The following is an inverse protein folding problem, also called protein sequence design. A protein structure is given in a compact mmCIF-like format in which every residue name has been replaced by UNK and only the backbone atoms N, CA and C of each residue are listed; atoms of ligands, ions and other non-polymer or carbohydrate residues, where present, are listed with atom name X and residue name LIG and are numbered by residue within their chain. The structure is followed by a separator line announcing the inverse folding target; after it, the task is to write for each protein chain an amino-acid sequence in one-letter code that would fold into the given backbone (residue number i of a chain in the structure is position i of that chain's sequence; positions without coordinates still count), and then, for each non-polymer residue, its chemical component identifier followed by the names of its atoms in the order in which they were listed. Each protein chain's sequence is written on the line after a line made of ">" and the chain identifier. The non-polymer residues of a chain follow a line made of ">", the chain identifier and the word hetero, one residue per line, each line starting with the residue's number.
data_IF_214174915940
#
_entry.id   IF_214174915940
#
_cell.length_a   1.000
_cell.length_b   1.000
_cell.length_c   1.000
_cell.angle_alpha   90.00
_cell.angle_beta   90.00
_cell.angle_gamma   90.00
#
_symmetry.space_group_name_H-M   'P 1'
#
loop_
_entity.id
_entity.type
_entity.pdbx_description
1 polymer ?
#
# COMPACT_ATOMS: atom_id res chain seq x y z
N UNK A 1 47.06 -4.92 -72.84
CA UNK A 1 47.30 -5.77 -71.89
C UNK A 1 46.74 -5.71 -70.74
N UNK A 2 46.85 -6.53 -69.88
CA UNK A 2 45.88 -6.51 -68.35
C UNK A 2 44.83 -7.03 -68.22
N UNK A 3 44.20 -8.09 -68.29
CA UNK A 3 42.98 -8.48 -67.38
C UNK A 3 43.25 -9.23 -66.43
N UNK A 4 41.75 -9.57 -65.84
CA UNK A 4 41.83 -9.49 -64.22
C UNK A 4 41.63 -9.39 -62.80
N UNK A 5 41.20 -9.10 -62.26
CA UNK A 5 40.04 -9.96 -62.20
C UNK A 5 38.68 -9.55 -61.11
N UNK A 6 37.41 -10.01 -61.73
CA UNK A 6 36.28 -9.57 -60.41
C UNK A 6 36.27 -11.13 -60.00
N UNK A 7 36.59 -10.82 -58.22
CA UNK A 7 35.70 -11.92 -57.72
C UNK A 7 34.54 -12.63 -57.66
N UNK A 8 34.30 -13.76 -58.10
CA UNK A 8 32.55 -14.31 -57.82
C UNK A 8 32.88 -15.13 -57.25
N UNK A 9 32.03 -15.11 -56.43
CA UNK A 9 31.34 -16.16 -55.24
C UNK A 9 30.45 -16.43 -56.11
N UNK A 10 30.13 -18.41 -55.69
CA UNK A 10 29.03 -18.98 -56.52
C UNK A 10 27.74 -18.72 -55.99
N UNK A 11 26.49 -18.75 -56.86
CA UNK A 11 25.21 -18.51 -56.55
C UNK A 11 24.71 -19.81 -56.21
N UNK A 12 23.77 -20.52 -55.71
CA UNK A 12 22.98 -21.75 -55.15
C UNK A 12 21.72 -21.60 -54.99
N UNK A 13 21.14 -22.35 -55.39
CA UNK A 13 19.67 -22.34 -55.78
C UNK A 13 19.35 -23.65 -54.68
N UNK A 14 18.68 -22.71 -53.63
CA UNK A 14 18.15 -23.99 -52.67
C UNK A 14 16.63 -24.10 -52.21
N UNK A 15 15.69 -24.04 -53.46
CA UNK A 15 14.06 -23.71 -53.15
C UNK A 15 13.83 -24.80 -52.11
N UNK A 16 13.83 -25.11 -50.65
CA UNK A 16 13.50 -25.85 -50.02
C UNK A 16 13.39 -25.58 -47.82
N UNK A 17 14.84 -24.59 -48.17
CA UNK A 17 14.52 -23.56 -46.93
C UNK A 17 13.17 -23.39 -46.38
N UNK A 18 12.96 -22.47 -47.00
CA UNK A 18 11.66 -21.48 -46.58
C UNK A 18 10.52 -22.80 -46.93
N UNK A 19 10.65 -23.96 -47.41
CA UNK A 19 9.39 -24.27 -46.89
C UNK A 19 9.46 -25.60 -45.52
N UNK A 20 10.63 -25.74 -45.55
CA UNK A 20 11.41 -26.80 -43.69
C UNK A 20 10.90 -25.84 -42.72
N UNK A 21 11.30 -24.45 -42.90
CA UNK A 21 11.03 -23.61 -41.89
C UNK A 21 9.25 -23.07 -41.84
N UNK A 22 8.48 -22.98 -42.87
CA UNK A 22 7.06 -22.96 -42.12
C UNK A 22 6.21 -24.15 -41.81
N UNK A 23 7.04 -25.42 -42.51
CA UNK A 23 6.29 -26.43 -42.15
C UNK A 23 6.93 -26.36 -40.74
N UNK A 24 7.73 -25.91 -39.91
CA UNK A 24 8.51 -26.39 -38.71
C UNK A 24 7.21 -25.24 -37.60
N UNK A 25 6.78 -24.23 -38.42
CA UNK A 25 6.19 -23.08 -38.01
C UNK A 25 4.63 -23.65 -37.85
N UNK A 26 3.95 -24.39 -39.07
CA UNK A 26 3.21 -25.25 -38.63
C UNK A 26 2.83 -26.09 -38.11
N UNK A 27 3.79 -27.04 -38.15
CA UNK A 27 4.22 -27.94 -36.78
C UNK A 27 3.80 -27.36 -35.41
N UNK A 28 4.60 -26.44 -35.01
CA UNK A 28 4.49 -25.38 -33.92
C UNK A 28 2.81 -24.92 -33.41
N UNK A 29 2.59 -24.77 -34.60
CA UNK A 29 0.81 -24.23 -34.99
C UNK A 29 0.04 -25.37 -34.35
N UNK A 30 0.14 -26.32 -35.29
CA UNK A 30 -0.41 -27.26 -34.85
C UNK A 30 -0.24 -28.00 -33.74
N UNK A 31 0.76 -28.71 -32.78
CA UNK A 31 1.07 -28.57 -31.59
C UNK A 31 0.26 -27.79 -30.77
N UNK A 32 -0.01 -26.60 -30.66
CA UNK A 32 -0.72 -25.58 -30.21
C UNK A 32 -2.63 -25.80 -30.16
N UNK A 33 -2.65 -26.56 -31.31
CA UNK A 33 -3.86 -26.98 -31.55
C UNK A 33 -4.28 -28.31 -31.10
N UNK A 34 -3.70 -28.99 -31.25
CA UNK A 34 -3.74 -30.33 -30.32
C UNK A 34 -3.92 -30.03 -28.92
N UNK A 35 -4.53 -30.46 -28.07
CA UNK A 35 -4.89 -30.22 -26.52
C UNK A 35 -4.06 -30.89 -25.61
N UNK A 36 -3.05 -31.55 -25.93
CA UNK A 36 -1.85 -31.95 -24.99
C UNK A 36 -1.67 -30.69 -23.95
N UNK A 37 -2.50 -29.85 -22.86
CA UNK A 37 -2.30 -29.65 -22.05
C UNK A 37 -1.53 -30.33 -21.23
N UNK A 38 -0.08 -30.13 -20.76
CA UNK A 38 0.73 -31.05 -20.19
C UNK A 38 0.26 -31.22 -18.99
N UNK A 39 0.54 -32.43 -18.29
CA UNK A 39 0.46 -32.94 -16.97
C UNK A 39 0.28 -31.53 -15.82
N UNK A 40 1.59 -31.04 -15.76
CA UNK A 40 1.61 -29.74 -15.25
C UNK A 40 0.20 -28.75 -14.87
N UNK A 41 0.20 -28.26 -16.13
CA UNK A 41 -1.01 -27.16 -16.42
C UNK A 41 -2.49 -28.02 -16.48
N UNK A 42 -2.67 -29.35 -16.36
CA UNK A 42 -3.61 -30.07 -15.98
C UNK A 42 -3.77 -29.92 -14.50
N UNK A 43 -2.84 -30.35 -13.77
CA UNK A 43 -2.67 -30.44 -12.55
C UNK A 43 -2.80 -29.02 -11.71
N UNK A 44 -1.96 -28.11 -12.27
CA UNK A 44 -2.79 -26.46 -11.99
C UNK A 44 -4.19 -26.41 -11.60
N UNK A 45 -4.51 -26.75 -13.19
CA UNK A 45 -6.16 -26.11 -13.29
C UNK A 45 -6.84 -26.79 -11.84
N UNK A 46 -6.66 -28.26 -12.26
CA UNK A 46 -7.42 -29.35 -10.85
C UNK A 46 -7.85 -28.74 -9.66
N UNK A 47 -6.25 -28.39 -9.27
CA UNK A 47 -5.75 -27.79 -7.97
C UNK A 47 -6.71 -26.30 -7.81
N UNK A 48 -6.19 -25.49 -9.21
CA UNK A 48 -6.98 -24.40 -8.59
C UNK A 48 -9.30 -24.88 -9.09
N UNK A 49 -9.21 -25.19 -9.29
CA UNK A 49 -10.72 -25.87 -9.14
C UNK A 49 -10.96 -26.36 -7.89
N UNK A 50 -10.37 -27.20 -7.68
CA UNK A 50 -10.53 -27.82 -5.98
C UNK A 50 -10.40 -26.22 -5.15
N UNK A 51 -9.31 -25.90 -5.20
CA UNK A 51 -8.85 -25.17 -4.15
C UNK A 51 -10.32 -23.75 -4.15
N UNK A 52 -10.88 -23.42 -5.16
CA UNK A 52 -12.00 -22.35 -5.47
C UNK A 52 -13.53 -22.63 -5.15
N UNK A 53 -13.55 -24.40 -5.47
CA UNK A 53 -14.94 -25.07 -5.14
C UNK A 53 -14.83 -25.02 -3.55
N UNK A 54 -13.80 -25.40 -2.81
CA UNK A 54 -13.80 -25.31 -1.72
C UNK A 54 -13.92 -23.70 -1.12
N UNK A 55 -13.08 -22.57 -1.27
CA UNK A 55 -13.45 -21.49 -1.37
C UNK A 55 -14.63 -21.15 -0.84
N UNK A 56 -15.12 -21.22 -2.08
CA UNK A 56 -16.74 -21.15 -2.66
C UNK A 56 -17.85 -21.63 -1.86
N UNK A 57 -17.48 -22.83 -1.02
CA UNK A 57 -18.71 -23.89 -0.08
C UNK A 57 -18.12 -22.89 1.36
N UNK A 58 -16.89 -22.58 1.65
CA UNK A 58 -16.63 -22.17 3.05
C UNK A 58 -17.10 -21.13 2.68
N UNK A 59 -17.27 -20.19 1.79
CA UNK A 59 -18.27 -18.54 1.65
C UNK A 59 -19.94 -18.91 1.53
N UNK A 60 -20.21 -19.82 1.37
CA UNK A 60 -21.50 -20.20 0.94
C UNK A 60 -22.31 -20.82 2.15
N UNK A 61 -21.00 -21.37 2.82
CA UNK A 61 -21.73 -22.07 4.12
C UNK A 61 -22.07 -20.43 5.12
N UNK A 62 -20.83 -19.54 5.50
CA UNK A 62 -21.31 -18.32 5.90
C UNK A 62 -22.23 -17.47 5.48
N UNK A 63 -22.24 -17.35 4.11
CA UNK A 63 -23.79 -16.87 3.52
C UNK A 63 -25.24 -17.26 3.67
N UNK A 64 -24.80 -18.78 4.62
CA UNK A 64 -26.20 -19.23 4.90
C UNK A 64 -26.32 -19.31 6.36
N UNK A 65 -25.36 -18.82 7.21
CA UNK A 65 -25.43 -18.75 8.63
C UNK A 65 -25.32 -17.27 8.80
N UNK A 66 -25.61 -16.57 8.36
CA UNK A 66 -25.58 -14.76 8.28
C UNK A 66 -26.84 -14.60 7.82
N UNK A 67 -27.73 -13.82 9.07
CA UNK A 67 -29.54 -13.25 9.10
C UNK A 67 -29.37 -12.58 8.51
N UNK A 68 -28.60 -11.39 7.87
CA UNK A 68 -28.42 -10.26 7.19
C UNK A 68 -27.37 -10.58 5.78
N UNK A 69 -27.85 -11.09 5.00
CA UNK A 69 -26.68 -11.70 4.01
C UNK A 69 -26.66 -10.25 3.22
N UNK A 70 -27.16 -9.55 2.72
CA UNK A 70 -26.53 -7.94 2.36
C UNK A 70 -26.10 -6.84 3.00
N UNK A 71 -25.75 -7.28 4.47
CA UNK A 71 -25.12 -6.78 5.45
C UNK A 71 -23.55 -7.41 5.12
N UNK A 72 -23.60 -8.72 5.38
CA UNK A 72 -22.69 -9.89 5.26
C UNK A 72 -21.53 -9.81 4.12
N UNK A 73 -22.72 -9.69 2.99
CA UNK A 73 -22.08 -9.27 1.50
C UNK A 73 -20.84 -7.62 1.52
N UNK A 74 -21.44 -6.72 2.71
CA UNK A 74 -20.72 -5.42 2.42
C UNK A 74 -19.51 -5.21 3.06
N UNK A 75 -18.87 -6.22 3.89
CA UNK A 75 -18.35 -6.62 5.15
C UNK A 75 -17.07 -6.66 4.37
N UNK A 76 -15.42 -5.84 4.25
CA UNK A 76 -14.64 -5.50 3.68
C UNK A 76 -13.83 -7.05 3.23
N UNK A 77 -13.60 -8.14 4.13
CA UNK A 77 -13.33 -9.40 4.33
C UNK A 77 -14.04 -10.43 3.20
N UNK A 78 -15.06 -10.49 3.63
CA UNK A 78 -16.20 -10.99 2.48
C UNK A 78 -16.29 -10.30 0.84
N UNK A 79 -16.08 -9.31 0.76
CA UNK A 79 -15.15 -8.82 -0.36
C UNK A 79 -14.51 -9.31 -1.23
N UNK A 80 -13.38 -9.33 0.03
CA UNK A 80 -12.18 -9.89 -0.98
C UNK A 80 -12.20 -11.28 -1.26
N UNK A 81 -12.84 -12.12 -0.68
CA UNK A 81 -13.60 -13.44 -0.60
C UNK A 81 -14.43 -13.92 -1.98
N UNK A 82 -15.04 -12.78 -2.26
CA UNK A 82 -15.77 -12.95 -3.66
C UNK A 82 -15.06 -12.45 -4.40
N UNK A 83 -13.82 -11.33 -4.73
CA UNK A 83 -13.07 -11.30 -5.49
C UNK A 83 -12.21 -11.61 -5.72
N UNK A 84 -11.51 -12.83 -4.63
CA UNK A 84 -10.57 -14.32 -5.68
C UNK A 84 -11.55 -14.91 -5.54
N UNK A 85 -12.80 -15.84 -5.61
CA UNK A 85 -13.72 -16.76 -6.61
C UNK A 85 -13.81 -16.17 -7.72
N UNK A 86 -14.06 -14.61 -8.10
CA UNK A 86 -14.37 -14.20 -9.19
C UNK A 86 -13.86 -14.70 -10.25
N UNK A 87 -12.65 -14.61 -10.94
CA UNK A 87 -11.97 -14.88 -11.98
C UNK A 87 -12.13 -16.27 -12.61
N UNK A 88 -12.28 -17.37 -11.75
CA UNK A 88 -11.84 -18.73 -12.01
C UNK A 88 -13.46 -18.59 -12.56
N UNK A 89 -14.88 -18.27 -11.96
CA UNK A 89 -15.77 -18.72 -12.65
C UNK A 89 -16.40 -17.89 -13.96
N UNK A 90 -15.95 -16.68 -13.68
CA UNK A 90 -15.90 -15.68 -14.95
C UNK A 90 -14.93 -16.03 -16.46
N UNK A 91 -14.05 -16.55 -16.52
CA UNK A 91 -12.87 -17.45 -16.86
C UNK A 91 -14.37 -18.71 -17.61
N UNK A 92 -14.53 -19.39 -16.51
CA UNK A 92 -15.26 -20.83 -17.23
C UNK A 92 -16.83 -20.22 -17.73
N UNK A 93 -17.07 -19.31 -17.48
CA UNK A 93 -18.03 -18.59 -18.25
C UNK A 93 -17.99 -18.19 -19.66
N UNK A 94 -16.74 -17.65 -19.69
CA UNK A 94 -16.37 -16.93 -21.37
C UNK A 94 -16.06 -18.19 -22.01
N UNK A 95 -15.40 -19.04 -21.51
CA UNK A 95 -15.10 -20.40 -21.58
C UNK A 95 -16.54 -21.36 -22.40
N UNK A 96 -17.40 -20.81 -21.76
CA UNK A 96 -18.56 -21.72 -22.38
C UNK A 96 -19.29 -21.03 -22.92
N UNK A 97 -19.36 -19.72 -22.90
CA UNK A 97 -20.20 -18.71 -23.92
C UNK A 97 -19.39 -18.74 -25.44
N UNK A 98 -18.02 -18.63 -25.31
CA UNK A 98 -16.89 -19.22 -26.47
C UNK A 98 -17.21 -20.44 -27.38
N UNK A 99 -17.95 -21.35 -27.05
CA UNK A 99 -18.62 -22.72 -27.91
C UNK A 99 -19.11 -22.38 -29.41
N UNK A 100 -18.31 -23.14 -30.28
CA UNK A 100 -18.81 -22.82 -31.61
C UNK A 100 -19.85 -23.20 -31.94
N UNK A 101 -20.76 -22.09 -32.46
CA UNK A 101 -22.11 -21.96 -32.69
C UNK A 101 -23.23 -21.06 -31.47
N UNK A 102 -22.41 -20.08 -30.89
CA UNK A 102 -23.27 -18.90 -30.47
C UNK A 102 -22.22 -18.02 -31.08
N UNK A 103 -22.68 -16.33 -31.21
CA UNK A 103 -21.92 -15.57 -32.33
C UNK A 103 -20.87 -14.83 -30.96
N UNK A 104 -20.90 -15.51 -30.79
CA UNK A 104 -19.76 -14.67 -28.93
C UNK A 104 -18.38 -13.87 -29.96
N UNK A 105 -18.00 -13.45 -31.16
CA UNK A 105 -17.02 -12.80 -31.59
C UNK A 105 -16.86 -11.52 -30.92
N UNK A 106 -17.69 -10.88 -31.09
CA UNK A 106 -17.75 -9.62 -30.35
C UNK A 106 -17.66 -9.15 -29.00
N UNK A 107 -18.19 -10.68 -28.51
CA UNK A 107 -17.79 -10.84 -26.54
C UNK A 107 -16.02 -11.09 -26.19
N UNK A 108 -15.53 -11.85 -26.96
CA UNK A 108 -14.69 -12.41 -26.90
C UNK A 108 -13.91 -11.37 -26.49
N UNK A 109 -13.44 -10.49 -27.81
CA UNK A 109 -12.60 -9.11 -28.18
C UNK A 109 -12.84 -8.05 -26.92
N UNK A 110 -13.86 -7.83 -26.27
CA UNK A 110 -14.22 -6.86 -25.23
C UNK A 110 -13.96 -7.96 -23.71
N UNK A 111 -13.89 -8.83 -23.79
CA UNK A 111 -13.61 -10.00 -22.70
C UNK A 111 -11.76 -10.08 -22.76
N UNK A 112 -11.31 -9.45 -23.92
CA UNK A 112 -9.87 -9.60 -23.82
C UNK A 112 -9.19 -8.88 -22.51
N UNK A 113 -9.69 -7.82 -22.75
CA UNK A 113 -9.34 -6.83 -21.75
C UNK A 113 -9.54 -7.39 -20.10
N UNK A 114 -10.90 -7.59 -19.74
CA UNK A 114 -11.72 -8.12 -19.07
C UNK A 114 -11.10 -9.63 -18.05
N UNK A 115 -9.95 -10.21 -18.66
CA UNK A 115 -9.61 -11.76 -19.05
C UNK A 115 -8.08 -11.22 -18.19
N UNK A 116 -7.61 -10.40 -18.62
CA UNK A 116 -6.66 -9.73 -18.09
C UNK A 116 -6.43 -9.08 -16.89
N UNK A 117 -7.61 -8.33 -16.41
CA UNK A 117 -7.70 -7.70 -15.47
C UNK A 117 -8.31 -8.89 -14.63
N UNK A 118 -8.37 -10.05 -14.64
CA UNK A 118 -9.30 -11.30 -14.03
C UNK A 118 -7.77 -12.05 -13.96
N UNK A 119 -6.63 -12.28 -14.98
CA UNK A 119 -5.70 -13.07 -14.01
C UNK A 119 -5.22 -12.03 -13.64
N UNK A 120 -4.70 -10.76 -13.06
CA UNK A 120 -4.30 -10.32 -12.56
C UNK A 120 -4.91 -10.16 -10.71
N UNK A 121 -6.29 -9.80 -11.17
CA UNK A 121 -7.18 -10.58 -9.63
C UNK A 121 -6.98 -11.49 -8.89
N UNK A 122 -6.37 -12.23 -9.95
CA UNK A 122 -5.56 -13.84 -9.22
C UNK A 122 -4.79 -13.33 -7.50
N UNK A 123 -4.02 -12.05 -7.94
CA UNK A 123 -3.11 -11.88 -6.38
C UNK A 123 -3.67 -11.88 -5.12
N UNK A 124 -5.75 -11.33 -5.50
CA UNK A 124 -6.16 -11.63 -4.37
C UNK A 124 -6.53 -12.33 -4.05
N UNK A 125 -6.38 -13.54 -4.20
CA UNK A 125 -6.10 -14.73 -3.33
C UNK A 125 -5.32 -15.03 -2.21
N UNK A 126 -4.17 -14.49 -2.08
CA UNK A 126 -2.98 -13.86 -1.24
C UNK A 126 -3.44 -12.81 -0.08
N UNK A 127 -4.58 -12.14 -0.36
CA UNK A 127 -5.70 -11.27 0.53
C UNK A 127 -6.09 -11.90 1.18
N UNK A 128 -6.63 -12.98 0.72
CA UNK A 128 -7.43 -14.08 1.70
C UNK A 128 -6.83 -14.13 3.12
N UNK A 129 -5.42 -15.02 3.23
CA UNK A 129 -4.29 -14.61 4.23
C UNK A 129 -4.93 -13.50 5.60
N UNK A 130 -5.34 -12.48 5.21
CA UNK A 130 -5.85 -11.49 6.12
C UNK A 130 -7.27 -12.28 6.78
N UNK A 131 -7.65 -13.06 6.43
CA UNK A 131 -8.99 -13.81 7.64
C UNK A 131 -8.38 -14.21 8.23
N UNK A 132 -6.57 -14.80 8.52
CA UNK A 132 -6.46 -15.54 8.95
C UNK A 132 -5.17 -15.39 10.13
N UNK A 133 -4.66 -13.98 9.41
CA UNK A 133 -3.67 -13.49 9.99
C UNK A 133 -4.10 -12.42 10.80
N UNK A 134 -3.83 -12.40 11.94
CA UNK A 134 -4.26 -11.10 13.09
C UNK A 134 -3.33 -10.17 12.77
N UNK A 135 -2.00 -10.10 12.06
CA UNK A 135 -0.94 -9.00 11.37
C UNK A 135 -1.49 -8.62 10.72
N UNK A 136 -1.86 -8.85 9.44
CA UNK A 136 -3.10 -8.15 7.90
C UNK A 136 -4.07 -7.64 8.42
N UNK A 137 -5.08 -7.92 9.75
CA UNK A 137 -6.26 -6.88 10.37
C UNK A 137 -5.25 -6.38 10.34
N UNK A 138 -4.73 -6.16 11.75
CA UNK A 138 -3.75 -5.21 12.21
C UNK A 138 -3.43 -4.13 11.66
N UNK A 139 -2.53 -4.90 10.61
CA UNK A 139 -2.39 -3.55 9.60
C UNK A 139 -3.40 -2.78 8.76
N UNK A 140 -4.51 -3.60 8.96
CA UNK A 140 -5.69 -2.66 8.38
C UNK A 140 -6.33 -1.73 8.72
N UNK A 141 -6.32 -1.96 10.02
CA UNK A 141 -7.22 -1.21 11.12
C UNK A 141 -6.18 -0.11 11.03
N UNK A 142 -4.97 0.28 11.40
CA UNK A 142 -3.63 0.80 11.68
C UNK A 142 -4.31 1.69 10.10
N UNK A 143 -4.13 0.90 9.18
CA UNK A 143 -4.01 2.17 8.16
C UNK A 143 -5.20 2.54 8.12
N UNK A 144 -6.54 2.34 8.63
CA UNK A 144 -8.21 2.79 8.86
C UNK A 144 -7.81 3.86 10.03
N UNK A 145 -6.98 4.07 10.59
CA UNK A 145 -6.80 4.76 11.57
C UNK A 145 -5.84 5.96 11.50
N UNK A 146 -5.18 6.40 10.54
CA UNK A 146 -4.32 6.83 9.79
C UNK A 146 -4.33 7.53 8.32
N UNK A 147 -5.84 7.07 8.27
CA UNK A 147 -6.32 7.13 6.80
C UNK A 147 -6.66 8.84 6.78
N UNK A 148 -6.66 9.22 7.19
CA UNK A 148 -7.15 10.86 7.43
C UNK A 148 -6.04 11.67 7.64
N UNK A 149 -4.56 11.03 7.82
CA UNK A 149 -3.54 11.74 7.73
C UNK A 149 -2.68 11.30 6.69
N UNK A 150 -2.89 9.92 6.38
CA UNK A 150 -2.16 9.57 5.06
C UNK A 150 -3.03 10.15 3.38
N UNK A 151 -4.32 10.66 3.89
CA UNK A 151 -5.19 11.30 3.04
C UNK A 151 -4.53 12.68 2.82
N UNK A 152 -4.46 13.32 4.05
CA UNK A 152 -3.60 14.96 4.03
C UNK A 152 -2.22 14.83 3.17
N UNK A 153 -1.55 13.92 3.59
CA UNK A 153 -0.24 13.70 3.05
C UNK A 153 -0.49 13.47 1.38
N UNK A 154 -1.58 13.08 1.10
CA UNK A 154 -1.49 12.65 -0.57
C UNK A 154 -2.59 13.65 -1.12
N UNK A 155 -3.07 14.67 -0.32
CA UNK A 155 -3.83 15.73 -0.42
C UNK A 155 -2.61 16.71 -1.22
N UNK A 156 -2.24 17.03 -0.44
CA UNK A 156 -0.69 17.96 -0.19
C UNK A 156 0.31 18.11 -1.39
N UNK A 157 0.82 16.81 -1.50
CA UNK A 157 1.50 16.31 -2.56
C UNK A 157 0.60 16.28 -4.15
N UNK A 158 -0.99 15.72 -4.23
CA UNK A 158 -1.46 16.07 -5.40
C UNK A 158 -1.76 17.33 -5.89
N UNK A 159 -1.56 18.52 -4.94
CA UNK A 159 -1.60 19.75 -5.01
C UNK A 159 -0.73 20.23 -5.23
N UNK A 160 0.31 19.91 -4.93
CA UNK A 160 1.89 20.46 -5.35
C UNK A 160 2.71 19.74 -6.53
N UNK A 161 2.19 18.37 -6.83
CA UNK A 161 2.25 18.09 -8.09
C UNK A 161 1.52 18.37 -9.27
N UNK A 162 0.20 19.35 -9.17
CA UNK A 162 -0.79 19.57 -10.13
C UNK A 162 -0.53 20.97 -10.15
N UNK A 163 0.67 21.81 -9.64
CA UNK A 163 0.96 23.35 -9.45
C UNK A 163 2.29 23.16 -10.49
N UNK A 164 3.60 22.24 -10.08
CA UNK A 164 4.63 21.73 -10.45
C UNK A 164 4.58 21.18 -11.74
N UNK A 165 3.97 20.27 -11.76
CA UNK A 165 3.88 19.18 -13.18
C UNK A 165 3.65 20.23 -14.65
N UNK A 166 2.79 20.96 -14.63
CA UNK A 166 2.37 22.59 -15.82
C UNK A 166 3.75 23.36 -15.98
N UNK A 167 4.07 24.08 -14.89
CA UNK A 167 4.85 24.45 -14.87
C UNK A 167 6.81 24.43 -15.52
N UNK A 168 7.10 22.71 -15.16
CA UNK A 168 8.13 22.29 -16.11
C UNK A 168 7.60 21.64 -17.02
N UNK A 169 6.36 21.46 -17.80
CA UNK A 169 6.00 21.36 -18.71
C UNK A 169 5.96 22.61 -19.42
N UNK A 170 5.53 23.72 -19.39
CA UNK A 170 5.62 25.07 -20.49
C UNK A 170 7.43 25.50 -20.16
N UNK A 171 8.21 25.39 -19.01
CA UNK A 171 9.65 25.57 -19.23
C UNK A 171 10.54 25.07 -19.74
N UNK A 172 10.26 23.53 -20.23
CA UNK A 172 10.59 22.59 -21.39
C UNK A 172 10.32 22.96 -22.54
N UNK A 173 9.46 23.21 -22.25
CA UNK A 173 8.58 23.08 -23.57
C UNK A 173 8.98 24.65 -24.46
N UNK A 174 8.71 25.33 -24.24
CA UNK A 174 9.07 26.89 -24.30
C UNK A 174 10.51 27.42 -24.73
N UNK A 175 11.48 26.87 -23.74
CA UNK A 175 12.73 27.41 -23.60
C UNK A 175 13.60 26.12 -23.49
N UNK A 176 13.09 24.91 -24.17
CA UNK A 176 13.86 23.77 -24.01
C UNK A 176 13.53 22.69 -25.25
N UNK A 177 14.74 22.07 -26.33
CA UNK A 177 14.66 21.78 -27.77
C UNK A 177 14.60 20.20 -27.84
N UNK A 178 13.84 19.92 -26.67
CA UNK A 178 13.70 17.78 -26.12
C UNK A 178 12.23 17.82 -26.05
N UNK A 179 11.87 16.85 -26.52
CA UNK A 179 10.71 16.19 -26.90
C UNK A 179 10.53 15.28 -25.38
N UNK A 180 11.57 15.14 -24.46
CA UNK A 180 11.12 14.22 -23.13
C UNK A 180 9.80 14.62 -22.18
N UNK A 181 9.60 15.81 -22.41
CA UNK A 181 8.25 16.42 -21.69
C UNK A 181 6.99 16.56 -22.56
N UNK A 182 6.55 15.69 -23.02
CA UNK A 182 5.73 15.73 -24.34
C UNK A 182 4.07 16.31 -24.13
N UNK A 183 3.93 15.67 -22.84
CA UNK A 183 3.09 16.42 -22.73
C UNK A 183 2.41 16.59 -20.96
N UNK A 184 1.42 17.59 -20.64
CA UNK A 184 1.54 17.29 -18.78
C UNK A 184 1.43 15.81 -18.26
N UNK A 185 0.76 15.03 -18.84
CA UNK A 185 0.82 13.71 -18.21
C UNK A 185 2.10 13.31 -17.68
N UNK A 186 2.67 13.35 -19.14
CA UNK A 186 4.39 12.96 -18.57
C UNK A 186 4.86 13.71 -17.64
N UNK A 187 4.63 15.05 -17.45
CA UNK A 187 5.42 15.76 -16.53
C UNK A 187 4.97 15.62 -15.20
N UNK A 188 3.14 14.88 -15.00
CA UNK A 188 3.17 14.21 -13.80
C UNK A 188 3.85 13.34 -13.73
N UNK A 189 4.53 12.37 -14.28
CA UNK A 189 5.14 11.20 -13.91
C UNK A 189 6.38 11.49 -12.86
N UNK A 190 7.10 12.54 -14.09
CA UNK A 190 8.28 13.03 -13.44
C UNK A 190 8.31 13.85 -12.34
N UNK A 191 7.14 14.55 -12.21
CA UNK A 191 6.69 14.88 -10.56
C UNK A 191 6.20 14.39 -9.56
N UNK A 192 6.12 12.82 -9.90
CA UNK A 192 5.55 12.00 -8.99
C UNK A 192 6.78 11.32 -8.68
N UNK A 193 8.14 11.23 -9.27
CA UNK A 193 9.12 10.42 -9.21
C UNK A 193 9.95 11.41 -8.57
N UNK A 194 10.18 12.43 -9.05
CA UNK A 194 10.87 13.77 -8.23
C UNK A 194 10.34 14.03 -6.80
N UNK A 195 9.29 14.07 -6.57
CA UNK A 195 8.61 14.71 -5.25
C UNK A 195 8.99 13.52 -4.28
N UNK A 196 8.83 12.43 -4.82
CA UNK A 196 8.68 10.84 -3.78
C UNK A 196 10.30 10.58 -3.67
N UNK A 197 11.36 11.26 -4.15
CA UNK A 197 12.52 10.97 -4.07
C UNK A 197 12.96 9.87 -4.77
N UNK A 198 12.32 9.16 -5.57
CA UNK A 198 12.60 7.78 -6.24
C UNK A 198 13.18 7.75 -7.63
N UNK A 199 13.46 9.07 -8.21
CA UNK A 199 14.02 9.90 -9.13
C UNK A 199 14.93 9.02 -10.11
N UNK A 200 14.49 8.19 -10.93
CA UNK A 200 14.60 7.31 -12.05
C UNK A 200 15.07 7.23 -13.16
N UNK A 201 15.40 8.61 -13.51
CA UNK A 201 16.56 9.82 -14.31
C UNK A 201 15.91 9.40 -15.77
N UNK A 202 15.02 8.86 -15.85
CA UNK A 202 14.40 8.85 -17.25
C UNK A 202 13.63 9.88 -18.47
N UNK A 203 13.43 10.97 -17.24
CA UNK A 203 13.06 12.12 -17.69
C UNK A 203 13.89 13.20 -16.89
N UNK A 204 14.45 14.33 -17.18
CA UNK A 204 14.55 15.24 -16.38
C UNK A 204 15.08 16.39 -17.03
N UNK A 205 14.59 17.76 -17.03
CA UNK A 205 14.67 18.96 -16.78
C UNK A 205 15.79 19.14 -17.28
N UNK A 206 16.15 20.33 -19.12
CA UNK A 206 17.44 20.20 -19.39
C UNK A 206 17.38 21.65 -19.59
N UNK A 207 16.47 22.47 -19.82
CA UNK A 207 16.25 24.18 -19.66
C UNK A 207 16.49 24.69 -18.66
N UNK A 208 17.70 26.14 -18.45
CA UNK A 208 17.52 26.69 -17.13
C UNK A 208 16.33 27.04 -16.39
N UNK A 209 15.29 27.65 -17.09
CA UNK A 209 14.00 27.89 -16.11
C UNK A 209 13.68 26.21 -15.49
N UNK A 210 13.61 25.38 -16.72
CA UNK A 210 12.94 23.57 -15.68
C UNK A 210 13.86 23.27 -14.71
N UNK A 211 15.05 23.83 -14.64
CA UNK A 211 16.17 23.55 -13.52
C UNK A 211 16.11 23.93 -12.56
N UNK A 212 15.26 25.91 -12.71
CA UNK A 212 14.71 25.89 -11.73
C UNK A 212 13.31 25.87 -10.82
N UNK A 213 12.39 25.33 -11.88
CA UNK A 213 11.27 25.08 -11.43
C UNK A 213 11.69 23.81 -10.90
N UNK A 214 12.09 22.90 -11.57
CA UNK A 214 12.31 21.39 -11.19
C UNK A 214 13.36 21.37 -9.28
N UNK A 215 14.23 22.70 -9.06
CA UNK A 215 14.96 22.63 -7.46
C UNK A 215 13.73 22.90 -6.48
N UNK A 216 13.05 23.69 -6.95
CA UNK A 216 12.00 24.69 -6.03
C UNK A 216 10.55 23.30 -5.72
N UNK A 217 10.42 22.98 -7.10
CA UNK A 217 9.23 21.38 -6.97
C UNK A 217 10.26 20.28 -5.79
N UNK A 218 11.26 20.13 -6.10
CA UNK A 218 11.70 18.78 -5.45
C UNK A 218 11.99 19.37 -4.24
N UNK A 219 12.39 20.66 -3.78
CA UNK A 219 12.49 21.10 -2.66
C UNK A 219 10.99 20.86 -1.54
N UNK A 220 10.10 21.68 -2.49
CA UNK A 220 8.53 21.78 -2.07
C UNK A 220 8.05 20.85 -1.65
N UNK A 221 8.35 19.21 -2.51
CA UNK A 221 8.30 18.26 -2.07
C UNK A 221 8.65 17.40 -0.87
N UNK A 222 9.89 17.61 -0.68
CA UNK A 222 10.60 17.57 0.84
C UNK A 222 10.02 17.71 1.60
N UNK A 223 9.54 19.01 2.26
CA UNK A 223 8.92 19.92 2.43
C UNK A 223 7.47 19.46 3.12
N UNK A 224 6.69 19.35 2.02
CA UNK A 224 5.44 19.16 1.90
C UNK A 224 5.53 17.54 2.52
N UNK A 225 6.25 16.76 2.32
CA UNK A 225 6.50 14.84 3.16
C UNK A 225 6.81 14.97 4.20
N UNK A 226 7.72 15.68 4.94
CA UNK A 226 8.19 15.63 6.11
C UNK A 226 6.77 16.54 6.96
N UNK A 227 6.00 17.32 7.11
CA UNK A 227 4.90 17.73 7.64
C UNK A 227 4.05 16.51 7.90
N UNK A 228 3.43 16.12 7.25
CA UNK A 228 2.56 15.04 7.76
C UNK A 228 3.12 13.89 7.91
N UNK A 229 4.66 13.12 7.63
CA UNK A 229 5.24 12.31 8.46
C UNK A 229 5.23 12.78 9.69
N UNK A 230 6.21 14.21 10.06
CA UNK A 230 6.15 14.37 11.86
C UNK A 230 4.69 14.33 12.67
N UNK A 231 3.09 14.82 11.86
CA UNK A 231 2.04 14.52 12.58
C UNK A 231 2.11 13.04 12.49
N UNK A 232 1.77 12.21 11.59
CA UNK A 232 1.91 10.89 11.93
C UNK A 232 2.84 10.32 13.00
N UNK A 233 4.04 10.70 12.99
CA UNK A 233 4.87 10.16 14.14
C UNK A 233 4.11 10.64 15.36
N UNK A 234 3.86 12.07 15.77
CA UNK A 234 3.38 12.55 16.76
C UNK A 234 2.03 11.72 17.27
N UNK A 235 1.29 11.24 16.48
CA UNK A 235 -0.12 10.54 16.69
C UNK A 235 0.30 9.28 17.26
N UNK A 236 1.38 8.52 16.51
CA UNK A 236 1.63 7.61 17.05
C UNK A 236 2.44 7.12 18.08
N UNK A 237 3.64 8.26 18.33
CA UNK A 237 4.35 8.10 19.76
C UNK A 237 3.33 8.73 20.97
N UNK A 238 2.05 9.42 20.56
CA UNK A 238 1.06 9.77 21.88
C UNK A 238 0.52 8.40 22.06
N UNK A 239 -0.60 7.81 21.24
CA UNK A 239 -0.62 6.44 21.10
C UNK A 239 -0.25 5.49 21.82
N UNK A 240 0.97 5.13 21.56
CA UNK A 240 1.84 4.69 21.94
C UNK A 240 2.39 4.45 23.73
N UNK A 241 2.58 5.42 23.82
CA UNK A 241 2.53 6.60 25.03
C UNK A 241 1.47 6.00 26.33
N UNK A 242 0.66 6.74 25.41
CA UNK A 242 -0.96 6.44 26.56
C UNK A 242 -1.49 5.04 26.79
N UNK A 243 -0.90 3.99 25.61
CA UNK A 243 -0.98 2.37 26.04
C UNK A 243 -0.10 1.95 27.03
N UNK A 244 1.48 2.46 26.65
CA UNK A 244 2.69 2.03 27.59
C UNK A 244 1.95 2.03 29.30
N UNK A 245 1.26 3.28 29.36
CA UNK A 245 1.07 3.96 30.92
C UNK A 245 -0.41 3.26 30.89
N UNK A 246 -1.25 3.06 30.50
CA UNK A 246 -2.12 1.93 30.62
C UNK A 246 -1.73 0.48 30.82
N UNK A 247 -0.84 0.09 30.24
CA UNK A 247 0.03 -1.25 31.03
C UNK A 247 0.61 -1.13 32.61
N UNK A 248 1.44 0.33 32.46
CA UNK A 248 2.16 0.39 33.43
C UNK A 248 0.59 0.01 34.75
N UNK A 249 -0.37 1.36 34.59
CA UNK A 249 -1.28 1.30 35.55
C UNK A 249 -1.90 -0.05 35.94
N UNK A 250 -2.32 -1.03 34.81
CA UNK A 250 -2.64 -2.18 35.20
C UNK A 250 -1.85 -3.22 35.24
N UNK A 251 -0.19 -3.28 35.48
CA UNK A 251 0.39 -3.99 36.05
C UNK A 251 0.91 -3.64 37.42
N UNK A 252 0.96 -2.42 38.20
CA UNK A 252 1.26 -1.89 39.66
C UNK A 252 -0.28 -2.51 40.29
N UNK A 253 -0.03 -3.46 41.43
CA UNK A 253 -1.12 -4.29 42.26
C UNK A 253 -1.33 -3.07 42.96
N UNK A 254 -2.59 -3.17 43.31
CA UNK A 254 -3.63 -2.19 43.86
C UNK A 254 -2.57 -2.91 45.47
N UNK A 255 -1.93 -1.86 46.62
CA UNK A 255 -1.68 -1.94 48.09
C UNK A 255 -3.39 -2.21 49.03
N UNK A 256 -4.42 -2.90 48.57
CA UNK A 256 -5.34 -2.77 49.31
C UNK A 256 -5.27 -3.33 51.02
N UNK A 257 -5.01 -2.53 51.48
CA UNK A 257 -4.97 -1.85 52.93
C UNK A 257 -4.24 -0.59 53.60
N UNK A 258 -5.46 -0.03 53.60
CA UNK A 258 -5.67 1.01 54.10
C UNK A 258 -6.94 1.59 55.26
N UNK A 259 -7.89 0.45 55.62
CA UNK A 259 -8.27 0.05 56.71
C UNK A 259 -8.05 -1.21 57.47
N UNK A 260 -7.03 -1.01 58.62
CA UNK A 260 -7.40 -1.58 60.08
C UNK A 260 -6.09 -1.58 60.50
N UNK A 261 -6.90 -0.59 61.63
CA UNK A 261 -5.23 -0.08 62.70
C UNK A 261 -5.90 0.81 63.59
N UNK A 262 -7.34 0.95 63.59
CA UNK A 262 -7.87 1.06 65.25
C UNK A 262 -8.03 0.41 66.32
N UNK A 263 -6.89 -0.42 66.39
CA UNK A 263 -6.93 -0.83 68.29
C UNK A 263 -5.55 -1.35 68.66
N UNK A 264 -4.69 -0.49 69.10
CA UNK A 264 -3.70 -1.00 69.65
C UNK A 264 -3.10 0.21 71.19
N UNK A 265 -4.21 0.20 71.69
CA UNK A 265 -4.33 1.15 72.96
C UNK A 265 -3.82 0.81 74.42
N UNK A 266 -2.23 -0.15 74.37
CA UNK A 266 -2.03 -0.46 75.42
C UNK A 266 -0.81 -0.79 75.39
N UNK A 267 0.46 0.30 75.63
CA UNK A 267 2.16 0.07 75.79
C UNK A 267 2.60 1.43 76.89
N UNK A 268 2.76 1.46 78.00
CA UNK A 268 3.59 1.90 78.39
C UNK A 268 3.15 3.24 78.24
N UNK A 269 2.20 4.38 79.08
CA UNK A 269 2.35 5.34 79.75
C UNK A 269 3.89 5.41 80.79
N UNK A 270 4.35 6.17 80.40
CA UNK A 270 5.32 6.52 81.08
C UNK A 270 5.92 7.89 81.27
N UNK A 271 6.09 8.94 81.80
CA UNK A 271 7.21 9.72 82.23
C UNK A 271 8.34 10.16 81.57
N UNK A 272 8.55 11.74 81.25
CA UNK A 272 8.02 12.76 81.70
C UNK A 272 9.26 13.91 81.15
N UNK A 273 8.90 15.00 81.23
CA UNK A 273 9.90 16.05 80.67
C UNK A 273 10.76 15.85 80.07
N UNK A 274 12.12 16.62 79.25
CA UNK A 274 12.46 18.49 79.52
C UNK A 274 12.34 19.19 78.74
N UNK A 275 13.15 20.91 78.76
CA UNK A 275 13.68 21.54 78.04
C UNK A 275 14.73 20.86 76.93
N UNK A 276 14.85 21.28 75.84
CA UNK A 276 14.73 22.89 75.12
C UNK A 276 15.83 23.20 74.74
N UNK A 277 16.22 24.76 74.21
CA UNK A 277 16.96 25.20 73.35
C UNK A 277 17.72 25.35 71.95
N UNK A 278 17.11 26.16 71.41
CA UNK A 278 18.75 27.07 70.56
C UNK A 278 18.98 26.65 69.11
N UNK A 279 18.95 27.65 68.39
CA UNK A 279 19.62 27.86 66.99
C UNK A 279 21.21 28.12 67.40
N UNK A 280 21.22 29.33 66.28
CA UNK A 280 20.45 29.46 64.49
C UNK A 280 21.39 30.22 63.72
N UNK A 281 20.76 30.62 62.34
CA UNK A 281 21.77 31.61 61.72
C UNK A 281 22.45 30.86 60.22
N UNK A 282 22.92 31.31 59.05
CA UNK A 282 22.74 30.50 58.06
C UNK A 282 22.18 31.83 56.52
N UNK A 283 21.92 32.67 56.39
CA UNK A 283 21.29 33.59 55.48
C UNK A 283 20.94 32.98 53.90
N UNK A 284 19.79 33.58 53.67
CA UNK A 284 20.03 33.48 52.62
C UNK A 284 20.20 34.88 51.33
N UNK A 285 19.45 35.42 50.63
CA UNK A 285 17.99 35.06 49.64
C UNK A 285 17.85 34.61 48.47
N UNK A 286 17.18 34.34 47.01
CA UNK A 286 15.75 34.75 47.89
C UNK A 286 15.20 33.82 46.60
N UNK A 287 13.68 33.23 45.94
CA UNK A 287 12.89 34.41 45.55
C UNK A 287 13.03 34.69 43.98
N UNK A 288 11.75 34.41 43.44
CA UNK A 288 10.19 34.08 43.96
C UNK A 288 9.90 32.88 43.42
N UNK A 289 8.44 32.83 43.48
CA UNK A 289 7.52 31.41 43.02
C UNK A 289 6.35 32.11 42.77
N UNK A 290 5.85 32.21 41.42
CA UNK A 290 4.95 32.32 41.27
C UNK A 290 3.49 31.33 40.91
N UNK A 291 3.01 30.77 41.64
CA UNK A 291 1.96 29.80 41.48
C UNK A 291 0.77 29.98 40.34
N UNK A 292 0.19 29.06 39.71
CA UNK A 292 -0.69 28.92 38.59
C UNK A 292 -2.53 29.72 38.95
N UNK A 293 -2.33 30.31 37.96
CA UNK A 293 -4.19 30.97 37.74
C UNK A 293 -4.21 31.03 36.30
N UNK A 294 -5.04 30.67 35.63
CA UNK A 294 -6.21 30.03 36.09
C UNK A 294 -6.83 28.92 35.30
N UNK A 295 -7.94 28.21 35.35
CA UNK A 295 -8.56 27.45 34.87
C UNK A 295 -10.24 27.87 34.41
N UNK A 296 -10.97 27.43 33.70
CA UNK A 296 -12.40 27.62 33.79
C UNK A 296 -12.86 28.42 32.22
N UNK A 297 -13.20 28.03 31.13
CA UNK A 297 -14.00 27.98 30.03
C UNK A 297 -13.70 27.62 28.77
N UNK A 298 -14.84 26.96 28.35
CA UNK A 298 -16.27 27.33 28.65
C UNK A 298 -17.00 27.84 27.13
N UNK A 299 -17.72 26.60 26.90
CA UNK A 299 -18.33 26.52 25.02
C UNK A 299 -19.04 28.18 25.57
N UNK A 300 -19.78 28.50 24.12
CA UNK A 300 -20.44 27.61 23.30
C UNK A 300 -18.90 26.97 21.82
#
# INVERSE_FOLDING_TARGET
>A
MGQVGVVQGPGDLTPGVSHAESDSREHEGRLLSLGECSPRCRNLFVLETVCVAWFSFEFLLRSLQAESKCAFLRTPLNIIDILAILPFYVSLLVGLAARPGAGGNKLLERAGLVLRLLRALRVLYVMRLARHSLGLRSLGLTVRRCAREFGLLLLFLCVAMALFAPLVHLAERELGARRDFSSVPASYWWAVISMTTVGYGDMVPRSLPGQVVALSSILSGILLMAFPVTSIFHTFSRSYSELKQQQQCAASPEPALREDSTHSASACASAAEDDGSQGPDGAGPAGDSVAGLWTSAGLP
#
